data_IF_843540675823
#
_entry.id   IF_843540675823
#
_cell.length_a   1.000
_cell.length_b   1.000
_cell.length_c   1.000
_cell.angle_alpha   90.00
_cell.angle_beta   90.00
_cell.angle_gamma   90.00
#
_symmetry.space_group_name_H-M   'P 1'
#
loop_
_entity.id
_entity.type
_entity.pdbx_description
1 polymer ?
#
# COMPACT_ATOMS: atom_id res chain seq x y z
N UNK A 1 10.25 -36.10 -9.96
CA UNK A 1 9.90 -34.85 -10.57
C UNK A 1 8.30 -34.78 -11.81
N UNK A 2 8.32 -35.79 -12.06
CA UNK A 2 6.99 -35.78 -12.70
C UNK A 2 6.03 -35.53 -11.28
N UNK A 3 5.78 -36.82 -10.49
CA UNK A 3 4.94 -36.83 -9.43
C UNK A 3 4.96 -35.94 -8.55
N UNK A 4 5.77 -34.72 -8.12
CA UNK A 4 6.35 -33.57 -7.23
C UNK A 4 5.53 -32.49 -8.64
N UNK A 5 5.38 -32.32 -9.02
CA UNK A 5 4.97 -31.44 -10.40
C UNK A 5 3.46 -31.74 -10.39
N UNK A 6 3.13 -32.71 -10.94
CA UNK A 6 1.68 -33.26 -11.13
C UNK A 6 1.02 -33.27 -9.68
N UNK A 7 1.37 -34.02 -8.73
CA UNK A 7 0.61 -33.89 -7.51
C UNK A 7 1.44 -33.97 -6.22
N UNK A 8 2.18 -32.97 -6.21
CA UNK A 8 3.32 -32.49 -4.84
C UNK A 8 2.71 -31.38 -4.43
N UNK A 9 2.77 -30.67 -3.54
CA UNK A 9 2.67 -29.29 -2.16
C UNK A 9 3.77 -28.45 -3.03
N UNK A 10 2.95 -27.71 -3.09
CA UNK A 10 4.15 -26.29 -3.46
C UNK A 10 5.35 -25.84 -2.00
N UNK A 11 5.80 -26.58 -2.21
CA UNK A 11 6.98 -26.13 -1.00
C UNK A 11 8.23 -26.20 -1.07
N UNK A 12 9.21 -25.92 -0.19
CA UNK A 12 10.94 -26.01 -1.23
C UNK A 12 11.29 -26.87 -1.83
N UNK A 13 11.04 -27.95 -1.84
CA UNK A 13 11.27 -29.17 -2.57
C UNK A 13 10.50 -29.34 -4.11
N UNK A 14 9.26 -28.77 -3.89
CA UNK A 14 8.38 -28.26 -5.22
C UNK A 14 9.26 -27.01 -6.09
N UNK A 15 9.91 -25.99 -5.26
CA UNK A 15 10.57 -24.63 -5.85
C UNK A 15 12.07 -25.36 -6.51
N UNK A 16 12.57 -26.62 -5.87
CA UNK A 16 13.85 -26.98 -6.76
C UNK A 16 13.63 -27.92 -7.54
N UNK A 17 12.60 -28.91 -7.90
CA UNK A 17 12.04 -28.76 -8.82
C UNK A 17 11.60 -28.48 -10.10
N UNK A 18 11.18 -27.14 -9.42
CA UNK A 18 10.79 -26.16 -11.02
C UNK A 18 12.12 -25.71 -11.26
N UNK A 19 13.34 -25.70 -10.77
CA UNK A 19 14.63 -25.30 -11.04
C UNK A 19 15.11 -26.28 -12.29
N UNK A 20 15.00 -27.67 -11.53
CA UNK A 20 15.47 -28.08 -12.46
C UNK A 20 14.68 -28.52 -13.45
N UNK A 21 13.26 -28.31 -13.78
CA UNK A 21 12.43 -28.41 -15.05
C UNK A 21 13.01 -26.88 -15.88
N UNK A 22 13.63 -25.82 -15.01
CA UNK A 22 13.88 -24.88 -16.20
C UNK A 22 15.05 -25.04 -16.84
N UNK A 23 15.56 -25.39 -16.30
CA UNK A 23 17.29 -26.39 -16.60
C UNK A 23 16.85 -26.95 -17.74
N UNK A 24 16.03 -27.98 -17.52
CA UNK A 24 15.78 -29.19 -18.80
C UNK A 24 14.93 -28.67 -19.68
N UNK A 25 14.34 -27.14 -19.30
CA UNK A 25 13.57 -26.70 -20.64
C UNK A 25 14.47 -25.86 -22.03
N UNK A 26 15.10 -25.02 -20.92
CA UNK A 26 16.57 -24.20 -21.49
C UNK A 26 17.46 -25.07 -22.11
N UNK A 27 17.87 -26.07 -21.64
CA UNK A 27 18.60 -27.15 -22.11
C UNK A 27 18.17 -27.66 -23.85
N UNK A 28 16.69 -28.38 -23.85
CA UNK A 28 16.43 -28.08 -24.68
C UNK A 28 16.06 -27.30 -25.75
N UNK A 29 15.80 -26.15 -25.40
CA UNK A 29 15.61 -25.00 -26.38
C UNK A 29 17.03 -24.31 -27.14
N UNK A 30 18.49 -24.63 -26.20
CA UNK A 30 19.50 -24.75 -26.72
C UNK A 30 20.52 -25.17 -27.88
N UNK A 31 20.41 -26.12 -27.56
CA UNK A 31 21.48 -27.30 -28.02
C UNK A 31 20.78 -27.74 -29.28
N UNK A 32 21.89 -27.48 -30.59
CA UNK A 32 21.19 -27.61 -31.70
C UNK A 32 21.40 -28.91 -32.42
N UNK A 33 22.59 -30.01 -31.10
CA UNK A 33 23.11 -31.32 -31.43
C UNK A 33 21.68 -32.44 -30.79
N UNK A 34 20.95 -31.76 -29.86
CA UNK A 34 20.14 -32.99 -29.40
C UNK A 34 18.55 -32.08 -29.98
N UNK A 35 18.60 -31.12 -30.60
CA UNK A 35 17.17 -31.13 -31.56
C UNK A 35 17.13 -32.09 -32.65
N UNK A 36 18.55 -32.75 -32.98
CA UNK A 36 18.24 -33.26 -34.49
C UNK A 36 18.04 -34.81 -33.75
N UNK A 37 18.31 -35.39 -32.42
CA UNK A 37 17.91 -36.75 -32.33
C UNK A 37 16.36 -37.29 -32.00
N UNK A 38 16.14 -38.57 -32.53
CA UNK A 38 14.44 -38.54 -32.38
C UNK A 38 14.27 -38.93 -30.99
N UNK A 39 14.95 -39.20 -29.83
CA UNK A 39 14.42 -39.46 -28.58
C UNK A 39 14.18 -37.90 -28.23
N UNK A 40 14.47 -36.84 -28.84
CA UNK A 40 13.68 -35.67 -27.99
C UNK A 40 12.72 -35.49 -28.89
N UNK A 41 12.40 -35.58 -30.24
CA UNK A 41 10.70 -35.94 -30.74
C UNK A 41 9.86 -36.25 -29.59
N UNK A 42 10.22 -37.23 -28.97
CA UNK A 42 9.09 -37.68 -28.30
C UNK A 42 9.13 -37.21 -26.71
N UNK A 43 10.02 -36.74 -26.34
CA UNK A 43 10.59 -36.03 -24.37
C UNK A 43 9.78 -34.85 -24.65
N UNK A 44 10.16 -33.69 -25.94
CA UNK A 44 9.63 -32.64 -25.82
C UNK A 44 8.14 -32.53 -25.48
N UNK A 45 7.23 -33.39 -26.01
CA UNK A 45 5.69 -32.91 -26.10
C UNK A 45 5.36 -33.21 -24.84
N UNK A 46 5.61 -33.95 -23.74
CA UNK A 46 5.68 -34.86 -22.71
C UNK A 46 6.21 -33.69 -21.67
N UNK A 47 7.79 -32.92 -21.65
CA UNK A 47 8.53 -31.62 -21.33
C UNK A 47 7.32 -30.60 -20.90
N UNK A 48 6.55 -30.15 -22.39
CA UNK A 48 5.95 -29.05 -22.77
C UNK A 48 4.58 -29.12 -22.25
N UNK A 49 3.89 -30.71 -21.83
CA UNK A 49 3.04 -31.07 -21.37
C UNK A 49 3.11 -30.48 -19.62
N UNK A 50 4.24 -31.09 -18.98
CA UNK A 50 4.71 -30.96 -17.82
C UNK A 50 4.86 -29.43 -17.25
N UNK A 51 5.37 -28.38 -18.46
CA UNK A 51 5.31 -27.28 -18.17
C UNK A 51 4.16 -26.21 -17.90
N UNK A 52 2.89 -26.76 -18.81
CA UNK A 52 1.80 -26.51 -18.86
C UNK A 52 1.08 -26.92 -17.72
N UNK A 53 1.42 -27.65 -17.27
CA UNK A 53 0.45 -28.39 -15.90
C UNK A 53 1.27 -27.84 -14.81
N UNK A 54 2.61 -27.41 -14.50
CA UNK A 54 3.59 -26.61 -13.80
C UNK A 54 3.00 -25.34 -13.71
N UNK A 55 2.73 -24.74 -14.64
CA UNK A 55 2.54 -23.28 -14.87
C UNK A 55 1.47 -23.04 -13.91
N UNK A 56 0.11 -24.31 -14.73
CA UNK A 56 -1.27 -23.83 -14.16
C UNK A 56 -1.84 -23.98 -12.67
N UNK A 57 -0.85 -25.04 -12.08
CA UNK A 57 -0.82 -25.30 -10.69
C UNK A 57 -0.14 -23.97 -9.90
N UNK A 58 0.75 -23.09 -10.37
CA UNK A 58 1.86 -22.41 -9.42
C UNK A 58 0.81 -20.68 -9.56
N UNK A 59 -0.14 -20.77 -10.80
CA UNK A 59 -0.74 -19.91 -11.51
C UNK A 59 -1.98 -19.75 -9.96
N UNK A 60 -2.72 -21.08 -10.03
CA UNK A 60 -3.79 -20.98 -8.64
C UNK A 60 -3.19 -21.11 -7.53
N UNK A 61 -2.37 -21.21 -7.08
CA UNK A 61 -1.32 -21.26 -5.92
C UNK A 61 -1.09 -19.83 -5.58
N UNK A 62 -0.75 -18.87 -6.43
CA UNK A 62 -0.22 -17.91 -6.49
C UNK A 62 -1.81 -16.50 -6.49
N UNK A 63 -2.37 -17.26 -7.37
CA UNK A 63 -3.80 -16.27 -7.08
C UNK A 63 -4.16 -16.45 -5.80
N UNK A 64 -4.47 -17.76 -5.27
CA UNK A 64 -4.89 -18.22 -3.67
C UNK A 64 -4.58 -17.04 -2.80
N UNK A 65 -2.95 -17.28 -2.77
CA UNK A 65 -2.36 -16.52 -1.87
C UNK A 65 -2.56 -15.27 -2.07
N UNK A 66 -2.76 -14.13 -3.39
CA UNK A 66 -3.24 -12.61 -3.78
C UNK A 66 -4.63 -12.44 -3.15
N UNK A 67 -5.85 -13.34 -2.96
CA UNK A 67 -6.52 -13.45 -2.46
C UNK A 67 -6.72 -13.59 -1.11
N UNK A 68 -5.67 -14.01 -0.79
CA UNK A 68 -5.29 -13.80 1.11
C UNK A 68 -5.23 -12.53 1.37
N UNK A 69 -4.63 -11.40 0.40
CA UNK A 69 -4.79 -9.65 0.66
C UNK A 69 -5.81 -9.04 0.98
N UNK A 70 -6.78 -9.97 0.38
CA UNK A 70 -8.05 -9.27 0.21
C UNK A 70 -9.03 -9.13 1.55
N UNK A 71 -8.28 -9.83 2.29
CA UNK A 71 -8.90 -10.42 4.08
C UNK A 71 -8.87 -9.34 4.84
N UNK A 72 -9.93 -8.90 5.60
CA UNK A 72 -9.82 -7.72 6.56
C UNK A 72 -8.70 -8.55 7.52
N UNK A 73 -8.13 -7.33 8.50
CA UNK A 73 -7.73 -7.37 9.34
C UNK A 73 -6.44 -7.97 8.74
N UNK A 74 -5.80 -8.31 7.88
CA UNK A 74 -4.51 -8.91 7.35
C UNK A 74 -3.48 -7.54 7.12
N UNK A 75 -2.92 -8.07 8.09
CA UNK A 75 -1.22 -7.76 8.00
C UNK A 75 -0.96 -7.86 6.34
N UNK A 76 -1.06 -6.46 5.50
CA UNK A 76 -0.46 -6.89 4.24
C UNK A 76 1.17 -7.33 4.17
N UNK A 77 1.98 -6.51 5.06
CA UNK A 77 3.75 -6.12 4.99
C UNK A 77 3.80 -7.29 5.50
N UNK A 78 3.32 -8.25 6.53
CA UNK A 78 3.69 -9.60 6.90
C UNK A 78 3.24 -10.89 5.73
N UNK A 79 2.07 -10.81 5.45
CA UNK A 79 2.23 -11.52 4.28
C UNK A 79 2.73 -11.67 2.81
N UNK A 80 3.26 -10.25 2.40
CA UNK A 80 3.94 -10.16 1.85
C UNK A 80 5.41 -10.72 2.28
N UNK A 81 6.13 -10.45 2.98
CA UNK A 81 7.26 -10.22 3.64
C UNK A 81 7.47 -12.16 3.71
N UNK A 82 6.44 -12.21 4.77
CA UNK A 82 6.95 -13.69 5.11
C UNK A 82 6.42 -15.04 4.38
N UNK A 83 5.30 -14.99 3.29
CA UNK A 83 4.91 -15.61 2.30
C UNK A 83 5.34 -15.30 0.96
N UNK A 84 4.62 -14.29 0.56
CA UNK A 84 4.99 -14.19 -0.87
C UNK A 84 6.37 -14.27 -1.39
N UNK A 85 7.82 -13.08 -0.51
CA UNK A 85 8.92 -13.34 -1.03
C UNK A 85 9.35 -14.92 -1.07
N UNK A 86 9.14 -15.80 0.09
CA UNK A 86 9.50 -17.31 -0.43
C UNK A 86 9.16 -17.39 -2.00
N UNK A 87 8.09 -16.93 -2.39
CA UNK A 87 8.04 -18.04 -3.70
C UNK A 87 8.41 -16.24 -4.74
N UNK A 88 9.39 -16.13 -4.61
CA UNK A 88 9.90 -15.31 -5.48
C UNK A 88 10.20 -16.06 -6.94
N UNK A 89 11.05 -17.48 -6.52
CA UNK A 89 11.40 -18.13 -7.79
C UNK A 89 10.22 -18.41 -8.76
N UNK A 90 8.64 -18.27 -7.89
CA UNK A 90 7.75 -18.59 -9.03
C UNK A 90 7.09 -17.79 -9.58
N UNK A 91 7.55 -16.48 -9.51
CA UNK A 91 7.33 -15.25 -10.08
C UNK A 91 7.92 -15.42 -11.57
N UNK A 92 9.60 -15.75 -10.78
CA UNK A 92 10.32 -15.49 -12.32
C UNK A 92 10.56 -16.59 -13.07
N UNK A 93 10.32 -18.05 -12.52
CA UNK A 93 9.93 -18.92 -13.25
C UNK A 93 8.59 -18.68 -14.71
N UNK A 94 7.44 -18.06 -13.95
CA UNK A 94 6.33 -17.80 -14.72
C UNK A 94 7.11 -16.63 -16.01
N UNK A 95 7.90 -15.52 -15.31
CA UNK A 95 8.20 -14.69 -16.41
C UNK A 95 8.71 -15.58 -17.26
N UNK A 96 9.40 -16.11 -17.49
CA UNK A 96 10.81 -17.06 -18.40
C UNK A 96 9.76 -17.78 -19.35
N UNK A 97 9.02 -19.04 -18.44
CA UNK A 97 8.61 -20.07 -18.91
C UNK A 97 6.89 -19.54 -19.81
N UNK A 98 6.11 -18.47 -19.10
CA UNK A 98 4.60 -18.36 -19.65
C UNK A 98 4.65 -16.63 -19.34
N UNK A 99 5.23 -15.59 -20.66
CA UNK A 99 4.84 -14.43 -20.29
C UNK A 99 3.45 -14.10 -20.08
N UNK A 100 2.39 -14.79 -20.74
CA UNK A 100 1.01 -14.33 -20.63
C UNK A 100 0.74 -15.02 -19.08
N UNK A 101 0.83 -15.79 -18.86
CA UNK A 101 0.11 -16.46 -17.58
C UNK A 101 0.60 -14.76 -16.09
N UNK A 102 2.22 -15.31 -16.55
CA UNK A 102 2.85 -14.05 -15.51
C UNK A 102 1.78 -12.50 -15.72
N UNK A 103 1.74 -12.35 -17.14
CA UNK A 103 0.72 -10.70 -17.01
C UNK A 103 -0.32 -11.08 -16.49
N UNK A 104 -1.25 -11.87 -16.50
CA UNK A 104 -2.25 -12.41 -15.31
C UNK A 104 -1.93 -11.91 -14.31
N UNK A 105 -0.76 -12.74 -13.37
CA UNK A 105 -0.61 -12.53 -12.28
C UNK A 105 -0.51 -11.28 -11.47
N UNK A 106 0.34 -10.48 -12.74
CA UNK A 106 0.65 -9.39 -13.05
C UNK A 106 -0.42 -8.38 -12.95
N UNK A 107 -1.47 -8.39 -13.41
CA UNK A 107 -2.80 -8.00 -13.45
C UNK A 107 -3.15 -8.16 -11.84
N UNK A 108 -3.51 -9.27 -11.71
CA UNK A 108 -4.12 -9.73 -10.55
C UNK A 108 -3.55 -8.84 -9.21
N UNK A 109 -2.61 -8.94 -9.14
CA UNK A 109 -1.65 -8.27 -7.59
C UNK A 109 -2.01 -7.10 -7.96
N UNK A 110 -1.85 -6.08 -8.82
CA UNK A 110 -2.17 -4.60 -9.13
C UNK A 110 -3.61 -4.24 -9.14
N UNK A 111 -4.42 -4.97 -9.23
CA UNK A 111 -5.77 -4.66 -8.94
C UNK A 111 -6.32 -4.74 -7.73
N UNK A 112 -5.48 -5.94 -7.31
CA UNK A 112 -5.97 -6.15 -5.74
C UNK A 112 -5.23 -5.47 -4.80
N UNK A 113 -4.12 -5.10 -5.13
CA UNK A 113 -3.58 -3.85 -4.16
C UNK A 113 -4.08 -2.79 -4.15
N UNK A 114 -3.99 -2.18 -5.50
CA UNK A 114 -4.91 -0.73 -5.66
C UNK A 114 -5.96 -0.36 -5.08
N UNK A 115 -7.50 -1.74 -5.14
CA UNK A 115 -8.58 -1.80 -4.56
C UNK A 115 -7.74 -1.70 -2.83
N UNK A 116 -7.22 -3.01 -2.27
CA UNK A 116 -6.91 -3.01 -1.06
C UNK A 116 -6.23 -1.83 -0.23
N UNK A 117 -5.47 -0.96 -1.03
CA UNK A 117 -4.44 0.34 -0.35
C UNK A 117 -5.78 1.36 -0.60
N UNK A 118 -6.42 1.65 -1.48
CA UNK A 118 -7.50 2.84 -1.37
C UNK A 118 -8.68 2.23 -0.90
N UNK A 119 -8.82 1.35 -0.17
CA UNK A 119 -9.81 0.93 0.93
C UNK A 119 -9.40 1.11 2.20
N UNK A 120 -8.13 1.24 2.55
CA UNK A 120 -6.99 0.94 3.59
C UNK A 120 -7.31 2.66 3.75
N UNK A 121 -6.28 3.77 2.71
CA UNK A 121 -6.57 5.15 2.92
C UNK A 121 -7.92 5.63 3.27
N UNK A 122 -9.19 4.84 2.30
CA UNK A 122 -10.18 5.76 2.53
C UNK A 122 -10.54 5.19 4.21
N UNK A 123 -10.60 4.57 4.39
CA UNK A 123 -11.17 4.32 5.69
C UNK A 123 -10.15 4.76 6.80
N UNK A 124 -8.82 4.83 6.95
CA UNK A 124 -8.47 5.42 7.79
C UNK A 124 -8.21 7.36 7.54
N UNK A 125 -8.41 7.45 6.34
CA UNK A 125 -9.27 8.93 6.53
C UNK A 125 -10.44 9.44 7.19
N UNK A 126 -11.74 8.57 7.28
CA UNK A 126 -12.72 8.63 7.85
C UNK A 126 -12.50 8.30 9.15
N UNK A 127 -11.79 7.71 9.52
CA UNK A 127 -10.95 7.17 11.13
C UNK A 127 -10.43 8.51 11.85
N UNK A 128 -9.33 9.28 10.69
CA UNK A 128 -8.55 10.67 11.39
C UNK A 128 -9.90 12.01 10.90
N UNK A 129 -10.72 12.11 9.98
CA UNK A 129 -11.55 12.95 10.19
C UNK A 129 -12.49 13.04 11.43
N UNK A 130 -12.83 11.72 12.49
CA UNK A 130 -13.36 12.08 13.42
C UNK A 130 -12.77 12.64 14.23
N UNK A 131 -11.16 12.69 14.55
CA UNK A 131 -10.44 13.51 15.42
C UNK A 131 -10.01 15.00 15.07
N UNK A 132 -10.31 15.58 14.04
CA UNK A 132 -10.17 16.70 13.80
C UNK A 132 -11.43 17.32 14.83
N UNK A 133 -10.59 18.56 14.90
CA UNK A 133 -10.78 19.91 15.75
C UNK A 133 -11.08 20.87 14.71
N UNK A 134 -12.43 21.50 14.65
CA UNK A 134 -12.98 22.40 14.19
C UNK A 134 -11.91 24.35 14.83
N UNK A 135 -11.03 24.72 14.58
CA UNK A 135 -10.32 25.82 14.23
C UNK A 135 -10.65 26.57 14.12
N UNK A 136 -11.12 26.84 12.99
CA UNK A 136 -11.80 28.52 12.09
C UNK A 136 -12.73 27.82 11.23
N UNK A 137 -13.44 28.96 11.03
CA UNK A 137 -14.33 28.96 10.42
C UNK A 137 -14.81 30.16 9.55
N UNK A 138 -15.54 30.33 8.40
CA UNK A 138 -15.76 31.46 7.57
C UNK A 138 -16.46 32.73 8.12
N UNK A 139 -16.62 32.44 9.63
CA UNK A 139 -17.46 33.40 10.47
C UNK A 139 -16.26 34.41 11.19
N UNK A 140 -14.75 33.65 11.68
CA UNK A 140 -14.01 34.02 12.12
C UNK A 140 -12.99 35.17 11.77
N UNK A 141 -13.00 36.44 11.82
CA UNK A 141 -12.35 37.52 11.43
C UNK A 141 -11.22 38.10 12.22
N UNK A 142 -10.49 38.50 11.23
CA UNK A 142 -8.98 38.55 12.18
C UNK A 142 -9.09 40.61 12.50
N UNK A 143 -8.86 40.87 13.55
CA UNK A 143 -8.95 42.17 14.09
C UNK A 143 -10.39 42.50 14.81
N UNK A 144 -11.05 41.41 15.60
CA UNK A 144 -12.14 42.04 16.40
C UNK A 144 -11.53 41.88 17.64
N UNK A 145 -11.14 43.40 18.19
CA UNK A 145 -10.97 43.68 19.54
C UNK A 145 -11.85 42.92 20.37
N UNK A 146 -11.40 42.28 21.25
CA UNK A 146 -12.72 41.81 22.32
C UNK A 146 -13.30 42.56 23.12
N UNK A 147 -13.94 42.95 22.73
CA UNK A 147 -15.54 43.50 23.44
C UNK A 147 -16.03 43.21 24.56
N UNK A 148 -15.20 43.10 25.44
CA UNK A 148 -15.87 41.94 27.02
C UNK A 148 -17.21 42.33 26.76
N UNK A 149 -17.97 40.53 26.56
CA UNK A 149 -18.59 40.43 26.44
C UNK A 149 -18.56 39.54 27.66
N UNK A 150 -19.06 39.93 29.26
CA UNK A 150 -19.04 39.41 30.75
C UNK A 150 -20.58 38.79 30.30
N UNK A 151 -20.30 37.45 30.39
CA UNK A 151 -21.38 36.71 30.30
C UNK A 151 -21.17 35.36 31.18
N UNK A 152 -21.79 35.55 32.31
CA UNK A 152 -21.55 34.40 33.74
C UNK A 152 -22.07 32.97 33.12
N UNK A 153 -22.50 32.71 31.55
CA UNK A 153 -22.13 31.04 31.39
C UNK A 153 -21.28 30.97 30.74
N UNK A 154 -19.79 30.86 30.58
CA UNK A 154 -19.02 30.05 30.16
C UNK A 154 -18.75 28.70 30.46
N UNK A 155 -19.00 28.02 30.20
CA UNK A 155 -18.60 26.36 29.50
C UNK A 155 -16.87 26.58 29.29
N UNK A 156 -16.42 25.80 29.76
CA UNK A 156 -14.63 25.51 30.01
C UNK A 156 -14.84 25.51 28.64
N UNK A 157 -14.21 26.39 27.61
CA UNK A 157 -13.86 26.41 26.46
C UNK A 157 -12.43 26.05 26.12
N UNK A 158 -12.29 24.91 25.45
CA UNK A 158 -11.11 24.80 25.01
C UNK A 158 -9.82 25.68 24.79
N UNK A 159 -8.92 25.83 25.55
CA UNK A 159 -7.83 27.51 24.90
C UNK A 159 -7.72 27.69 23.32
N UNK A 160 -8.17 26.78 22.66
CA UNK A 160 -7.99 27.00 20.87
C UNK A 160 -8.98 27.91 20.50
N UNK A 161 -10.52 28.11 21.03
CA UNK A 161 -11.68 28.78 20.94
C UNK A 161 -11.68 30.16 21.25
N UNK A 162 -10.76 30.34 21.88
CA UNK A 162 -10.55 32.08 22.28
C UNK A 162 -10.25 32.91 20.79
N UNK A 163 -11.07 33.64 19.64
CA UNK A 163 -10.92 34.15 18.51
C UNK A 163 -9.71 34.25 18.35
N UNK A 164 -8.86 35.45 19.71
CA UNK A 164 -7.74 35.93 19.26
C UNK A 164 -6.45 34.99 19.07
N UNK A 165 -6.90 33.58 19.29
CA UNK A 165 -5.92 32.37 19.59
C UNK A 165 -6.25 31.60 18.14
N UNK A 166 -6.89 31.83 17.33
CA UNK A 166 -7.21 31.14 16.21
C UNK A 166 -6.14 31.37 15.13
N UNK A 167 -5.66 32.75 15.05
CA UNK A 167 -4.55 32.51 14.24
C UNK A 167 -3.16 32.66 14.57
N UNK A 168 -3.26 32.44 15.90
CA UNK A 168 -1.77 32.27 17.01
C UNK A 168 -0.67 30.77 16.62
N UNK A 169 0.38 30.70 16.22
CA UNK A 169 1.17 29.67 15.51
C UNK A 169 1.36 29.07 16.91
N UNK A 170 1.58 29.42 18.29
CA UNK A 170 1.38 28.96 19.22
C UNK A 170 2.72 27.76 19.60
N UNK A 171 1.76 26.43 20.19
CA UNK A 171 1.94 25.12 20.01
C UNK A 171 2.23 24.24 18.89
N UNK A 172 1.41 25.16 17.74
CA UNK A 172 1.43 24.58 16.52
C UNK A 172 2.31 24.22 15.51
N UNK A 173 3.71 24.44 16.13
CA UNK A 173 5.00 24.60 15.14
C UNK A 173 5.52 23.38 15.48
N UNK A 174 5.13 22.96 16.90
CA UNK A 174 6.17 21.72 17.27
C UNK A 174 5.52 20.41 16.31
N UNK A 175 4.54 20.58 15.62
CA UNK A 175 4.33 19.51 14.80
C UNK A 175 5.57 19.67 13.36
N UNK A 176 6.25 20.45 12.98
CA UNK A 176 7.80 20.49 12.70
C UNK A 176 8.47 19.32 13.11
N UNK A 177 8.79 19.19 14.38
CA UNK A 177 9.64 18.65 15.26
C UNK A 177 9.55 17.15 15.42
N UNK A 178 8.07 17.13 14.71
CA UNK A 178 7.25 15.33 15.04
C UNK A 178 7.05 15.11 13.44
N UNK A 179 7.78 15.24 12.66
CA UNK A 179 8.18 14.90 11.20
C UNK A 179 7.71 13.04 11.12
N UNK A 180 8.86 12.81 11.92
CA UNK A 180 9.42 11.46 11.50
C UNK A 180 8.50 10.84 12.64
N UNK A 181 7.28 10.94 13.46
CA UNK A 181 7.01 10.27 14.52
C UNK A 181 5.87 9.17 13.80
N UNK A 182 5.96 8.21 14.40
CA UNK A 182 4.32 7.41 14.38
C UNK A 182 3.36 7.91 13.69
N UNK A 183 2.45 7.71 12.60
CA UNK A 183 1.12 7.79 12.17
C UNK A 183 0.11 7.62 13.32
N UNK A 184 -0.79 8.25 13.29
CA UNK A 184 -1.60 8.22 14.80
C UNK A 184 -2.52 6.74 14.59
N UNK A 185 -3.02 6.65 15.58
CA UNK A 185 -3.30 4.90 15.43
C UNK A 185 -4.78 5.66 15.75
N UNK A 186 -6.06 5.71 14.71
CA UNK A 186 -6.83 5.91 15.20
C UNK A 186 -8.00 5.54 16.69
N UNK A 187 -8.16 4.50 16.61
CA UNK A 187 -8.63 3.68 17.68
C UNK A 187 -8.37 3.84 19.24
N UNK A 188 -6.96 4.28 19.04
CA UNK A 188 -6.55 4.69 20.56
C UNK A 188 -7.01 6.40 20.88
N UNK A 189 -6.54 6.79 19.45
CA UNK A 189 -6.70 7.99 19.92
C UNK A 189 -8.32 8.45 20.01
N UNK A 190 -9.48 8.03 19.87
CA UNK A 190 -10.55 7.90 19.76
C UNK A 190 -11.02 7.68 21.38
N UNK A 191 -10.64 6.58 21.87
CA UNK A 191 -10.34 6.20 22.84
C UNK A 191 -10.38 7.29 23.90
N UNK A 192 -9.26 7.96 23.61
CA UNK A 192 -8.59 8.86 24.80
C UNK A 192 -9.61 10.34 24.58
N UNK A 193 -10.83 10.41 23.68
CA UNK A 193 -11.25 11.87 23.35
C UNK A 193 -9.97 12.78 23.14
N UNK A 194 -9.22 12.32 22.47
CA UNK A 194 -8.32 13.72 21.72
C UNK A 194 -9.00 14.43 20.58
N UNK A 195 -9.03 15.52 20.68
CA UNK A 195 -9.12 15.90 18.69
C UNK A 195 -7.21 17.08 18.62
N UNK A 196 -7.36 16.61 17.32
CA UNK A 196 -6.44 17.17 16.76
C UNK A 196 -6.27 18.74 15.77
N UNK A 197 -5.14 19.56 16.12
CA UNK A 197 -5.54 20.22 14.66
C UNK A 197 -5.60 19.49 13.47
N UNK A 198 -6.08 20.04 12.12
CA UNK A 198 -5.68 19.16 10.89
C UNK A 198 -4.46 19.15 10.53
N UNK A 199 -3.44 19.44 10.71
CA UNK A 199 -1.98 19.55 10.07
C UNK A 199 -1.15 18.10 11.33
N UNK A 200 -1.74 18.06 11.61
CA UNK A 200 -1.37 16.50 12.94
C UNK A 200 -1.88 15.43 11.69
N UNK A 201 -3.34 16.02 11.61
CA UNK A 201 -3.95 14.94 11.00
C UNK A 201 -3.52 14.72 9.43
N UNK A 202 -2.64 15.79 8.71
CA UNK A 202 -2.44 15.58 7.31
C UNK A 202 -0.69 15.09 7.78
N UNK A 203 -0.22 15.81 8.62
CA UNK A 203 1.04 14.88 8.75
C UNK A 203 1.00 13.10 8.84
N UNK A 204 0.56 13.18 9.48
CA UNK A 204 -0.28 11.06 10.28
C UNK A 204 -0.51 10.79 8.50
N UNK A 205 -1.56 11.09 8.00
CA UNK A 205 -1.67 10.53 6.36
C UNK A 205 -0.31 10.49 6.10
N UNK A 206 0.16 11.29 5.51
CA UNK A 206 1.41 10.93 4.66
C UNK A 206 2.81 10.89 5.34
N UNK A 207 2.31 10.13 6.45
CA UNK A 207 3.65 9.15 7.30
C UNK A 207 3.02 7.82 6.99
N UNK A 208 1.77 7.85 7.20
CA UNK A 208 1.25 6.36 7.00
C UNK A 208 1.09 6.08 5.36
N UNK A 209 1.44 7.14 4.23
CA UNK A 209 1.47 6.97 3.12
C UNK A 209 2.85 6.76 2.63
N UNK A 210 3.58 7.15 3.22
CA UNK A 210 5.70 7.32 2.79
C UNK A 210 5.90 5.99 2.96
N UNK A 211 5.48 5.20 4.56
CA UNK A 211 5.84 4.06 5.07
C UNK A 211 4.79 2.86 4.05
N UNK A 212 4.12 2.96 3.84
CA UNK A 212 3.22 1.85 2.60
C UNK A 212 3.65 1.94 1.71
N UNK A 213 3.82 3.67 0.87
CA UNK A 213 4.66 3.44 -0.55
C UNK A 213 5.82 2.67 -0.54
N UNK A 214 7.04 3.16 0.28
CA UNK A 214 8.14 2.41 0.38
C UNK A 214 7.87 0.75 0.66
N UNK A 215 6.98 0.19 1.61
CA UNK A 215 7.73 -0.96 1.53
C UNK A 215 6.57 -1.93 0.29
N UNK A 216 5.86 -1.33 -0.64
CA UNK A 216 5.14 -1.68 -1.33
C UNK A 216 6.39 -1.54 -2.81
N UNK A 217 6.86 -0.52 -2.69
CA UNK A 217 7.89 -0.49 -3.58
C UNK A 217 9.10 -0.96 -3.66
N UNK A 218 9.56 -1.24 -2.40
CA UNK A 218 10.88 -2.45 -2.28
C UNK A 218 10.28 -4.12 -2.64
N UNK A 219 8.89 -4.08 -2.01
CA UNK A 219 8.07 -5.76 -2.28
C UNK A 219 7.83 -5.58 -4.06
N UNK A 220 7.54 -4.81 -4.32
CA UNK A 220 7.14 -4.33 -6.18
C UNK A 220 8.80 -5.25 -6.92
N UNK A 221 9.93 -4.63 -6.14
CA UNK A 221 11.28 -4.59 -7.02
C UNK A 221 11.83 -5.92 -6.61
N UNK A 222 11.55 -6.37 -5.69
CA UNK A 222 11.94 -7.93 -4.67
C UNK A 222 10.81 -9.05 -5.25
N UNK A 223 10.12 -9.01 -5.58
CA UNK A 223 8.84 -9.97 -5.73
C UNK A 223 8.77 -9.98 -7.44
N UNK A 224 8.94 -8.76 -8.11
CA UNK A 224 8.44 -8.45 -9.56
C UNK A 224 9.62 -8.76 -10.58
N UNK A 225 10.57 -7.30 -9.70
CA UNK A 225 11.69 -7.02 -10.49
C UNK A 225 11.18 -5.79 -11.47
N UNK A 226 9.79 -5.19 -10.87
CA UNK A 226 9.60 -4.63 -12.01
C UNK A 226 9.09 -3.32 -10.78
N UNK A 227 9.81 -2.03 -11.18
CA UNK A 227 9.24 -0.87 -10.05
C UNK A 227 8.13 0.08 -11.47
N UNK A 228 7.91 -0.46 -11.98
CA UNK A 228 6.52 0.37 -12.55
C UNK A 228 5.04 0.00 -12.14
N UNK A 229 5.02 -1.37 -11.77
CA UNK A 229 3.75 -1.81 -11.12
C UNK A 229 3.61 -0.77 -9.95
N UNK A 230 4.65 0.03 -9.44
CA UNK A 230 4.36 0.59 -8.02
C UNK A 230 3.08 1.94 -8.23
N UNK A 231 3.88 2.69 -9.52
CA UNK A 231 3.32 3.59 -10.38
C UNK A 231 1.33 3.23 -10.34
N UNK A 232 1.15 2.04 -11.03
CA UNK A 232 -0.26 1.38 -10.87
C UNK A 232 -1.02 1.02 -9.89
N UNK A 233 0.05 0.41 -9.06
CA UNK A 233 -0.96 0.07 -7.93
C UNK A 233 -1.44 1.68 -6.99
N UNK A 234 -0.41 2.49 -7.19
CA UNK A 234 -0.56 3.58 -5.77
C UNK A 234 -1.78 4.66 -7.10
N UNK A 235 -1.67 4.61 -7.88
CA UNK A 235 -2.64 5.44 -8.75
C UNK A 235 -4.25 5.54 -7.71
N UNK A 236 -4.98 4.24 -7.84
CA UNK A 236 -5.86 4.44 -6.28
C UNK A 236 -5.95 4.97 -5.29
N UNK A 237 -5.13 4.61 -4.21
CA UNK A 237 -5.02 5.25 -2.76
C UNK A 237 -4.66 6.73 -3.56
N UNK A 238 -3.28 7.85 -4.14
CA UNK A 238 -3.31 8.91 -4.69
C UNK A 238 -4.75 9.55 -4.83
N UNK A 239 -5.45 8.69 -5.97
CA UNK A 239 -6.70 9.67 -6.16
C UNK A 239 -7.81 9.49 -5.00
N UNK A 240 -7.92 8.81 -4.20
CA UNK A 240 -8.51 8.82 -2.56
C UNK A 240 -7.97 10.30 -1.98
N UNK A 241 -6.43 9.95 -1.88
CA UNK A 241 -6.42 10.74 -0.80
C UNK A 241 -6.24 12.39 -1.37
N UNK A 242 -6.06 13.23 -3.28
CA UNK A 242 -6.50 13.75 -3.64
C UNK A 242 -8.24 14.46 -3.47
N UNK A 243 -8.82 13.17 -3.83
CA UNK A 243 -10.25 13.53 -3.47
C UNK A 243 -10.72 14.22 -1.92
N UNK A 244 -10.03 13.29 -1.16
CA UNK A 244 -9.66 13.99 0.34
C UNK A 244 -9.52 15.55 0.16
N UNK A 245 -7.91 15.54 -0.22
CA UNK A 245 -7.28 17.40 0.19
C UNK A 245 -8.43 18.15 -0.71
N UNK A 246 -8.79 17.82 -2.11
CA UNK A 246 -9.92 18.33 -2.53
C UNK A 246 -10.74 19.26 -2.16
N UNK A 247 -11.34 18.45 -1.04
CA UNK A 247 -12.37 18.72 -0.18
C UNK A 247 -12.14 19.32 0.67
N UNK A 248 -10.64 19.58 1.68
CA UNK A 248 -10.58 20.30 2.77
C UNK A 248 -9.95 21.33 2.24
N UNK A 249 -8.91 21.43 1.43
CA UNK A 249 -8.76 22.49 0.90
C UNK A 249 -9.35 24.31 0.32
N UNK A 250 -10.53 23.20 -0.38
CA UNK A 250 -11.38 24.20 -0.88
C UNK A 250 -12.29 24.57 0.30
N UNK A 251 -12.15 24.04 1.18
CA UNK A 251 -13.38 24.62 2.51
C UNK A 251 -12.60 25.09 3.78
N UNK A 252 -11.00 25.46 3.75
CA UNK A 252 -9.94 25.75 4.83
C UNK A 252 -9.99 27.37 4.89
N UNK A 253 -10.13 27.71 6.16
CA UNK A 253 -10.43 28.88 6.77
C UNK A 253 -9.16 29.50 7.55
N UNK A 254 -7.89 28.05 7.90
CA UNK A 254 -7.19 28.32 8.62
C UNK A 254 -5.64 28.64 8.06
N UNK A 255 -5.36 29.70 7.92
CA UNK A 255 -3.79 29.90 6.88
C UNK A 255 -2.62 29.50 7.74
N UNK A 256 -2.98 29.14 8.88
CA UNK A 256 -1.76 28.75 9.91
C UNK A 256 -1.85 27.03 9.79
N UNK A 257 -2.76 26.63 10.04
CA UNK A 257 -2.57 25.17 9.33
C UNK A 257 -2.30 25.25 7.71
N UNK A 258 -3.10 26.11 6.76
CA UNK A 258 -2.18 25.50 5.34
C UNK A 258 -1.00 26.10 5.54
N UNK A 259 -0.45 26.59 6.34
CA UNK A 259 1.25 27.17 6.07
C UNK A 259 2.10 26.26 6.89
N UNK A 260 1.27 25.32 8.16
CA UNK A 260 2.48 24.59 7.93
C UNK A 260 2.25 23.28 7.69
N UNK A 261 0.99 23.16 6.60
CA UNK A 261 1.42 21.42 6.37
C UNK A 261 1.87 21.93 4.76
N UNK A 262 2.16 23.05 3.88
CA UNK A 262 3.47 23.52 3.60
C UNK A 262 4.67 23.02 3.79
N UNK A 263 4.81 23.64 5.11
CA UNK A 263 5.91 23.03 5.79
C UNK A 263 6.27 21.28 6.06
N UNK A 264 5.41 21.06 6.43
CA UNK A 264 5.66 19.61 6.83
C UNK A 264 6.27 18.85 5.03
N UNK A 265 5.81 19.52 3.85
CA UNK A 265 6.37 19.10 2.65
C UNK A 265 7.35 19.25 2.27
N UNK A 266 8.17 20.32 3.01
CA UNK A 266 9.32 20.33 2.37
C UNK A 266 10.40 19.76 3.16
#
# INVERSE_FOLDING_TARGET
>A
MVDVIVDGEINDEYMRTLEILSKKLKFVATDAVVNTSMALKDVQPELERLRQKAVSKVFEFIVQKLYALRKPKTNIQILQQSVLLKYKYVISFLKEHSKEVYGEVRAAYMDTMNKVLSAHFRAYIQSLEKLQLDIATSSDLIGIEARGGTGIFSTRREPLKNRSSVFALGDRINILKEIDEPALIPHIAEASSRKYPYEVLFRSLHKLLMDTASSEYLFCGDFFGEESLFNEIFAGPFGVIDEHFNVILSNSFDAIGLMLMICLTH
#
